data_IF_800810176412
#
_entry.id   IF_800810176412
#
_cell.length_a   1.000
_cell.length_b   1.000
_cell.length_c   1.000
_cell.angle_alpha   90.00
_cell.angle_beta   90.00
_cell.angle_gamma   90.00
#
_symmetry.space_group_name_H-M   'P 1'
#
loop_
_entity.id
_entity.type
_entity.pdbx_description
1 polymer ?
#
# COMPACT_ATOMS: atom_id res chain seq x y z
N UNK A 1 20.60 13.30 -7.27
CA UNK A 1 19.47 13.72 -7.56
C UNK A 1 18.19 12.69 -7.77
N UNK A 2 19.19 11.57 -8.33
CA UNK A 2 18.18 9.93 -8.01
C UNK A 2 17.90 9.65 -6.20
N UNK A 3 19.54 9.74 -5.55
CA UNK A 3 19.39 9.07 -4.25
C UNK A 3 18.52 10.01 -3.84
N UNK A 4 18.55 10.86 -3.32
CA UNK A 4 17.83 11.83 -2.84
C UNK A 4 15.96 11.48 -2.94
N UNK A 5 15.67 11.41 -4.52
CA UNK A 5 14.22 11.03 -4.16
C UNK A 5 13.98 9.86 -3.85
N UNK A 6 15.04 8.92 -4.51
CA UNK A 6 14.34 7.57 -3.81
C UNK A 6 14.71 7.21 -2.15
N UNK A 7 15.75 7.62 -1.34
CA UNK A 7 15.41 8.06 0.17
C UNK A 7 13.78 8.97 0.55
N UNK A 8 13.73 9.77 -0.25
CA UNK A 8 12.43 10.73 0.20
C UNK A 8 10.96 9.56 -0.11
N UNK A 9 11.04 8.72 -1.01
CA UNK A 9 10.00 7.81 -1.46
C UNK A 9 10.10 6.37 -0.12
N UNK A 10 11.44 5.94 0.38
CA UNK A 10 11.78 5.03 1.04
C UNK A 10 11.40 5.89 2.34
N UNK A 11 11.69 7.21 3.14
CA UNK A 11 10.77 7.79 4.41
C UNK A 11 9.42 7.54 3.88
N UNK A 12 8.94 7.75 3.26
CA UNK A 12 7.49 8.36 3.48
C UNK A 12 6.86 6.76 3.77
N UNK A 13 7.32 5.62 2.43
CA UNK A 13 6.95 4.21 3.13
C UNK A 13 7.03 3.45 4.44
N UNK A 14 8.39 4.33 4.92
CA UNK A 14 8.67 3.54 6.15
C UNK A 14 7.61 4.51 6.87
N UNK A 15 7.76 5.59 6.81
CA UNK A 15 6.70 6.59 7.72
C UNK A 15 5.30 6.05 7.79
N UNK A 16 5.17 5.42 6.65
CA UNK A 16 3.37 5.13 6.69
C UNK A 16 3.35 3.87 6.92
N UNK A 17 4.11 2.32 7.04
CA UNK A 17 4.84 1.47 7.76
C UNK A 17 4.84 2.09 9.64
N UNK A 18 5.69 3.02 9.74
CA UNK A 18 5.41 3.07 11.25
C UNK A 18 3.81 3.73 11.44
N UNK A 19 3.39 4.06 10.63
CA UNK A 19 1.60 4.83 11.15
C UNK A 19 0.64 3.62 11.48
N UNK A 20 1.22 2.33 10.73
CA UNK A 20 0.41 1.66 10.27
C UNK A 20 0.51 0.42 11.80
N UNK A 21 1.62 0.03 11.81
CA UNK A 21 1.94 -0.94 13.28
C UNK A 21 1.60 0.70 14.22
N UNK A 22 1.82 1.61 14.54
CA UNK A 22 1.37 2.51 15.95
C UNK A 22 -0.42 2.21 15.64
N UNK A 23 -1.04 2.42 14.67
CA UNK A 23 -2.21 2.18 14.42
C UNK A 23 -2.39 0.96 15.07
N UNK A 24 -2.09 -0.36 14.78
CA UNK A 24 -2.50 -1.61 15.28
C UNK A 24 -2.42 -1.54 16.87
N UNK A 25 -1.12 -1.13 17.47
CA UNK A 25 -0.35 -0.97 18.87
C UNK A 25 -2.05 -0.29 19.39
N UNK A 26 -2.15 0.67 19.41
CA UNK A 26 -3.44 1.87 19.52
C UNK A 26 -4.57 0.76 19.81
N UNK A 27 -5.06 0.04 18.73
CA UNK A 27 -6.11 -0.55 18.94
C UNK A 27 -6.11 -1.72 19.45
N UNK A 28 -4.65 -2.59 19.29
CA UNK A 28 -4.56 -3.21 20.74
C UNK A 28 -4.91 -3.16 22.08
N UNK A 29 -4.11 -1.65 22.56
CA UNK A 29 -4.02 -1.72 23.25
C UNK A 29 -5.34 -0.51 23.95
N UNK A 30 -6.47 -0.17 23.18
CA UNK A 30 -7.87 -0.08 23.10
C UNK A 30 -8.50 -1.15 24.02
N UNK A 31 -8.48 -1.90 23.18
CA UNK A 31 -8.87 -3.36 23.32
C UNK A 31 -8.54 -4.10 24.72
N UNK A 32 -7.28 -4.40 25.47
CA UNK A 32 -6.62 -4.52 26.23
C UNK A 32 -7.42 -3.44 27.51
N UNK A 33 -7.70 -2.04 27.36
CA UNK A 33 -8.34 -1.09 28.03
C UNK A 33 -9.82 -1.85 28.52
N UNK A 34 -10.36 -2.40 27.56
CA UNK A 34 -11.59 -3.07 27.54
C UNK A 34 -12.71 -1.88 26.81
N UNK A 35 -11.81 -0.88 26.42
CA UNK A 35 -13.49 -0.16 25.74
C UNK A 35 -13.58 -0.92 24.57
N UNK A 36 -15.18 -0.85 25.26
CA UNK A 36 -16.20 -1.53 24.24
C UNK A 36 -16.58 -1.30 22.99
N UNK A 37 -16.28 -1.68 21.92
CA UNK A 37 -16.45 -1.62 20.50
C UNK A 37 -18.08 -2.70 20.32
N UNK A 38 -18.90 -2.10 19.66
CA UNK A 38 -20.13 -2.58 19.44
C UNK A 38 -19.87 -4.34 19.29
N UNK A 39 -20.23 -5.04 19.92
CA UNK A 39 -20.37 -6.44 20.25
C UNK A 39 -20.70 -7.57 19.06
N UNK A 40 -21.83 -6.93 18.46
CA UNK A 40 -22.41 -7.62 17.24
C UNK A 40 -21.61 -7.28 15.85
N UNK A 41 -20.59 -8.48 15.58
CA UNK A 41 -20.12 -8.76 14.14
C UNK A 41 -21.10 -8.69 13.15
N UNK A 42 -21.06 -7.53 12.26
CA UNK A 42 -21.96 -7.23 10.87
C UNK A 42 -20.68 -7.89 10.11
N UNK A 43 -22.03 -8.58 9.00
CA UNK A 43 -21.34 -9.22 7.79
C UNK A 43 -20.88 -8.14 6.66
N UNK A 44 -21.77 -7.18 6.70
CA UNK A 44 -21.67 -5.84 6.06
C UNK A 44 -20.27 -5.63 5.79
N UNK A 45 -19.78 -4.96 7.27
CA UNK A 45 -18.51 -3.98 7.57
C UNK A 45 -17.48 -4.65 7.57
N UNK A 46 -17.23 -6.19 7.74
CA UNK A 46 -16.76 -7.29 7.72
C UNK A 46 -16.44 -7.13 6.20
N UNK A 47 -17.53 -7.35 5.12
CA UNK A 47 -17.28 -7.60 3.56
C UNK A 47 -16.55 -6.19 2.95
N UNK A 48 -17.24 -5.14 3.47
CA UNK A 48 -16.44 -3.81 3.45
C UNK A 48 -15.09 -3.47 3.46
N UNK A 49 -14.53 -3.77 4.64
CA UNK A 49 -13.31 -3.93 5.45
C UNK A 49 -12.35 -5.03 4.57
N UNK A 50 -12.79 -5.90 4.01
CA UNK A 50 -12.00 -7.03 3.58
C UNK A 50 -11.86 -6.73 2.07
N UNK A 51 -12.83 -5.90 1.19
CA UNK A 51 -12.72 -5.72 -0.06
C UNK A 51 -12.24 -4.14 -0.06
N UNK A 52 -12.45 -3.52 0.91
CA UNK A 52 -11.48 -1.79 0.67
C UNK A 52 -10.09 -2.55 0.87
N UNK A 53 -9.79 -3.55 1.36
CA UNK A 53 -8.75 -3.89 1.61
C UNK A 53 -7.20 -4.07 0.44
N UNK A 54 -8.04 -5.15 0.02
CA UNK A 54 -7.66 -5.88 -1.09
C UNK A 54 -7.74 -5.08 -2.22
N UNK A 55 -8.39 -4.41 -2.64
CA UNK A 55 -8.53 -3.51 -3.53
C UNK A 55 -7.95 -2.51 -3.52
N UNK A 56 -7.49 -2.11 -2.36
CA UNK A 56 -6.29 -0.66 -1.79
C UNK A 56 -4.88 -1.60 -2.05
N UNK A 57 -4.96 -2.54 -1.44
CA UNK A 57 -3.43 -3.07 -1.08
C UNK A 57 -2.79 -3.69 -2.58
N UNK A 58 -3.73 -4.37 -3.31
CA UNK A 58 -3.99 -5.42 -4.42
C UNK A 58 -3.65 -5.16 -6.07
N UNK A 59 -6.15 -4.46 -5.93
CA UNK A 59 -6.05 -4.36 -7.24
C UNK A 59 -5.56 -2.60 -8.12
N UNK A 60 -5.63 -1.68 -7.08
CA UNK A 60 -5.13 -0.82 -7.10
C UNK A 60 -3.48 -0.44 -7.75
N UNK A 61 -2.72 -1.26 -6.81
CA UNK A 61 -1.13 -1.51 -7.57
C UNK A 61 -1.40 -1.74 -9.10
N UNK A 62 -2.13 -3.18 -9.23
CA UNK A 62 -1.59 -3.65 -10.18
C UNK A 62 -2.31 -3.19 -11.16
N UNK A 63 -3.16 -1.93 -11.24
CA UNK A 63 -4.16 -1.42 -12.02
C UNK A 63 -3.24 -0.32 -12.45
N UNK A 64 -2.64 0.62 -11.35
CA UNK A 64 -1.39 1.45 -11.79
C UNK A 64 -0.26 1.21 -12.70
N UNK A 65 0.15 0.14 -12.25
CA UNK A 65 1.56 -0.57 -12.90
C UNK A 65 1.03 -1.18 -14.33
N UNK A 66 0.09 -1.42 -14.71
CA UNK A 66 -0.49 -1.26 -15.50
C UNK A 66 -0.86 -0.07 -16.34
N UNK A 67 -1.29 0.82 -16.02
CA UNK A 67 -1.53 2.03 -16.37
C UNK A 67 0.04 2.53 -17.49
N UNK A 68 0.79 2.95 -16.28
CA UNK A 68 2.07 3.16 -16.81
C UNK A 68 2.77 1.84 -18.06
N UNK A 69 2.91 0.77 -17.33
CA UNK A 69 3.50 -0.05 -18.15
C UNK A 69 3.05 0.19 -20.30
N UNK A 70 1.73 0.08 -19.91
CA UNK A 70 0.81 0.64 -21.50
C UNK A 70 1.33 2.05 -22.02
N UNK A 71 1.83 3.09 -20.61
CA UNK A 71 2.28 4.42 -20.87
C UNK A 71 3.62 3.96 -21.34
N UNK A 72 4.16 3.37 -20.79
CA UNK A 72 5.95 3.23 -21.15
C UNK A 72 6.46 2.51 -22.35
N UNK A 73 5.36 1.70 -23.18
CA UNK A 73 5.31 0.68 -24.24
C UNK A 73 4.99 1.59 -25.26
N UNK A 74 3.97 2.30 -25.25
CA UNK A 74 3.44 3.57 -26.14
C UNK A 74 4.57 4.49 -26.64
N UNK A 75 5.03 5.22 -25.24
CA UNK A 75 6.16 6.10 -25.59
C UNK A 75 8.18 5.61 -25.63
N UNK A 76 8.62 4.82 -25.94
CA UNK A 76 9.60 3.76 -26.08
C UNK A 76 10.51 3.86 -24.57
N UNK A 77 9.93 4.29 -23.70
CA UNK A 77 10.13 4.38 -22.10
C UNK A 77 9.39 5.37 -21.14
N UNK A 78 9.63 5.65 -19.75
CA UNK A 78 8.94 6.44 -19.40
C UNK A 78 10.00 7.89 -18.79
N UNK A 79 9.86 8.64 -18.65
CA UNK A 79 10.71 9.44 -17.98
C UNK A 79 11.17 9.44 -16.36
N UNK A 80 11.90 9.71 -15.79
CA UNK A 80 12.26 9.64 -15.02
C UNK A 80 11.34 10.10 -13.48
N UNK A 81 10.30 11.51 -14.17
CA UNK A 81 9.69 12.10 -13.32
C UNK A 81 8.20 11.44 -13.30
N UNK A 82 8.36 10.67 -14.38
CA UNK A 82 6.84 10.37 -14.33
C UNK A 82 6.83 8.47 -13.41
N UNK A 83 8.19 8.01 -13.69
CA UNK A 83 8.30 6.90 -13.08
C UNK A 83 8.26 7.05 -11.05
N UNK A 84 8.75 7.50 -10.75
CA UNK A 84 8.70 8.64 -9.48
C UNK A 84 6.74 9.03 -9.46
N UNK A 85 6.27 9.04 -9.80
CA UNK A 85 5.09 9.82 -9.94
C UNK A 85 4.17 8.28 -9.61
N UNK A 86 4.59 7.54 -10.65
CA UNK A 86 3.93 5.97 -10.48
C UNK A 86 4.47 5.61 -9.21
N UNK A 87 5.56 5.13 -8.81
CA UNK A 87 5.94 4.75 -7.20
C UNK A 87 5.54 5.49 -5.74
N UNK A 88 5.01 6.44 -6.21
CA UNK A 88 3.88 7.71 -5.30
C UNK A 88 2.71 6.84 -4.64
N UNK A 89 2.24 6.87 -6.20
CA UNK A 89 0.96 6.07 -6.32
C UNK A 89 0.67 4.37 -6.01
N UNK A 90 1.70 3.88 -6.13
CA UNK A 90 1.52 2.74 -5.84
C UNK A 90 1.86 2.88 -4.09
N UNK A 91 2.39 3.48 -3.56
CA UNK A 91 2.36 3.81 -1.72
C UNK A 91 1.27 3.89 -1.25
N UNK A 92 0.14 5.05 -1.86
CA UNK A 92 -0.66 5.59 -1.67
C UNK A 92 -1.91 4.65 -1.73
N UNK A 93 -1.80 3.75 -2.77
CA UNK A 93 -2.62 2.71 -3.24
C UNK A 93 -2.79 1.32 -2.04
N UNK A 94 -1.28 0.80 -1.44
CA UNK A 94 -1.51 0.58 -0.87
C UNK A 94 -1.65 1.10 0.51
N UNK A 95 -1.61 2.00 1.18
CA UNK A 95 -1.64 2.51 2.50
C UNK A 95 -3.34 2.79 2.73
N UNK A 96 -4.33 3.05 1.33
CA UNK A 96 -5.21 3.22 1.66
C UNK A 96 -6.04 2.06 1.79
N UNK A 97 -5.47 1.06 1.20
CA UNK A 97 -5.91 -0.78 1.67
C UNK A 97 -5.18 -1.08 3.71
N UNK A 98 -4.36 -0.29 3.68
CA UNK A 98 -4.12 -0.59 5.21
C UNK A 98 -4.79 0.31 5.72
N UNK A 99 -5.79 1.54 5.82
CA UNK A 99 -6.34 2.26 6.79
C UNK A 99 -7.95 1.73 6.68
N UNK A 100 -8.04 0.30 5.64
CA UNK A 100 -9.73 -0.43 5.50
C UNK A 100 -9.28 -1.02 6.47
N UNK A 101 -7.67 -1.85 6.71
CA UNK A 101 -7.70 -3.18 7.46
C UNK A 101 -7.51 -2.65 9.03
N UNK A 102 -6.69 -1.13 9.45
CA UNK A 102 -7.03 -0.39 10.43
C UNK A 102 -8.61 -0.63 10.34
N UNK A 103 -9.58 0.22 9.75
CA UNK A 103 -10.66 -0.02 10.09
C UNK A 103 -11.77 -1.15 10.70
N UNK A 104 -11.17 -2.40 9.63
CA UNK A 104 -11.57 -3.87 9.99
C UNK A 104 -11.31 -3.90 11.36
N UNK A 105 -10.51 -3.74 11.95
CA UNK A 105 -9.97 -3.67 13.42
C UNK A 105 -10.38 -3.06 14.25
N UNK A 106 -11.21 -2.19 13.95
CA UNK A 106 -11.98 -0.99 15.13
C UNK A 106 -13.30 -1.82 14.68
N UNK A 107 -13.93 -2.35 13.55
CA UNK A 107 -15.39 -2.90 13.74
C UNK A 107 -15.35 -4.09 14.16
N UNK A 108 -16.19 -4.82 14.78
CA UNK A 108 -16.64 -6.16 15.18
C UNK A 108 -16.54 -6.76 13.88
N UNK A 109 -15.74 -7.16 13.06
CA UNK A 109 -15.61 -7.77 12.43
C UNK A 109 -15.17 -9.66 12.41
N UNK A 110 -16.08 -9.81 11.62
CA UNK A 110 -15.20 -11.49 11.51
C UNK A 110 -13.75 -12.18 11.61
N UNK A 111 -12.96 -13.06 12.64
CA UNK A 111 -12.11 -13.23 12.71
C UNK A 111 -11.55 -13.40 11.37
N UNK A 112 -11.82 -14.69 10.53
CA UNK A 112 -11.19 -14.66 8.99
C UNK A 112 -11.35 -13.45 7.98
N UNK A 113 -12.22 -12.61 8.48
CA UNK A 113 -12.01 -11.47 6.82
C UNK A 113 -11.14 -10.40 7.57
N UNK A 114 -10.69 -11.04 9.04
CA UNK A 114 -10.03 -9.43 9.72
C UNK A 114 -8.34 -10.14 9.40
N UNK A 115 -8.38 -11.22 9.77
CA UNK A 115 -6.54 -12.19 9.10
C UNK A 115 -6.65 -11.80 7.80
N UNK A 116 -7.64 -11.96 6.98
CA UNK A 116 -7.25 -12.13 5.73
C UNK A 116 -7.21 -10.38 5.22
N UNK A 117 -7.21 -10.00 5.91
CA UNK A 117 -7.22 -7.95 5.52
C UNK A 117 -5.99 -7.54 6.14
N UNK A 118 -5.48 -8.70 7.01
CA UNK A 118 -4.05 -7.83 7.24
C UNK A 118 -3.32 -8.96 6.82
N UNK A 119 -3.26 -10.41 6.07
CA UNK A 119 -2.73 -10.82 5.07
C UNK A 119 -2.67 -9.89 3.93
N UNK A 120 -3.66 -9.83 3.44
CA UNK A 120 -3.47 -9.48 2.30
C UNK A 120 -3.12 -7.71 2.63
N UNK A 121 -2.90 -6.74 3.32
CA UNK A 121 -2.42 -5.69 3.52
C UNK A 121 -0.66 -5.99 3.53
N UNK A 122 -0.07 -6.88 4.60
CA UNK A 122 1.31 -7.10 4.81
C UNK A 122 1.92 -7.46 3.35
N UNK A 123 1.22 -8.31 2.84
CA UNK A 123 1.57 -8.11 0.82
C UNK A 123 1.75 -7.25 0.14
N UNK A 124 0.40 -6.43 0.58
CA UNK A 124 0.71 -5.10 -0.88
C UNK A 124 1.58 -4.17 -0.20
N UNK A 125 2.06 -4.06 0.99
CA UNK A 125 2.97 -2.93 1.67
C UNK A 125 4.32 -4.00 0.95
N UNK A 126 4.58 -5.52 1.43
CA UNK A 126 5.76 -6.15 0.35
C UNK A 126 6.06 -5.62 -0.88
N UNK A 127 4.87 -5.67 -1.74
CA UNK A 127 5.23 -5.58 -3.05
C UNK A 127 5.78 -4.63 -3.66
N UNK A 128 5.42 -3.10 -2.89
CA UNK A 128 6.01 -1.82 -2.95
C UNK A 128 6.95 -1.58 -2.35
N UNK A 129 7.45 -2.15 -1.20
CA UNK A 129 8.53 -2.06 -0.90
C UNK A 129 10.19 -1.18 -1.41
N UNK A 130 10.47 -0.61 -1.36
CA UNK A 130 11.33 -0.15 -2.17
C UNK A 130 13.06 -1.09 -2.04
N UNK A 131 13.09 -1.67 -2.07
CA UNK A 131 14.36 -2.71 -1.61
C UNK A 131 14.75 -2.25 -3.08
N UNK A 132 16.56 -2.49 -3.13
CA UNK A 132 17.60 -2.01 -4.09
C UNK A 132 17.44 -2.33 -5.55
N UNK A 133 17.34 -4.21 -5.20
CA UNK A 133 17.41 -4.51 -6.29
C UNK A 133 15.95 -4.74 -7.20
N UNK A 134 14.76 -5.12 -6.55
CA UNK A 134 13.69 -4.39 -7.11
C UNK A 134 13.69 -3.24 -8.05
N UNK A 135 14.16 -2.08 -7.32
CA UNK A 135 13.89 -1.02 -7.98
C UNK A 135 14.83 -1.15 -9.28
N UNK A 136 16.15 -1.77 -9.53
CA UNK A 136 17.10 -1.71 -10.49
C UNK A 136 15.78 -2.88 -11.60
N UNK A 137 15.60 -3.49 -10.98
CA UNK A 137 14.58 -4.24 -12.00
C UNK A 137 13.75 -3.70 -12.50
N UNK A 138 12.85 -2.75 -11.65
CA UNK A 138 11.53 -2.06 -12.30
C UNK A 138 11.98 -0.87 -13.39
N UNK A 139 13.65 -0.20 -13.15
CA UNK A 139 13.73 0.87 -14.09
C UNK A 139 14.20 -0.17 -15.48
N UNK A 140 14.45 -1.03 -15.39
CA UNK A 140 14.93 -1.76 -16.45
C UNK A 140 13.77 -2.05 -17.25
N UNK A 141 12.70 -2.91 -16.67
CA UNK A 141 11.39 -2.82 -17.14
C UNK A 141 10.30 -1.77 -17.74
N UNK A 142 10.84 -0.76 -17.09
CA UNK A 142 10.10 0.72 -17.64
C UNK A 142 10.38 1.31 -18.57
N UNK A 143 12.67 1.02 -19.39
CA UNK A 143 12.86 1.61 -19.72
C UNK A 143 12.75 3.30 -19.46
N UNK A 144 13.45 3.27 -18.16
CA UNK A 144 13.46 4.80 -17.51
C UNK A 144 14.25 5.98 -18.44
N UNK A 145 14.00 6.53 -19.02
CA UNK A 145 15.01 7.95 -19.25
C UNK A 145 15.37 8.94 -18.35
N UNK A 146 16.75 9.32 -17.98
CA UNK A 146 16.95 10.41 -17.16
C UNK A 146 16.44 11.69 -17.92
N UNK A 147 15.67 12.99 -16.93
CA UNK A 147 15.75 13.29 -17.93
C UNK A 147 16.64 14.29 -17.95
N UNK A 148 17.31 14.44 -19.35
CA UNK A 148 18.36 15.38 -19.23
C UNK A 148 18.08 16.76 -19.23
N UNK A 149 18.61 17.32 -18.26
CA UNK A 149 18.91 18.62 -18.43
C UNK A 149 20.02 19.00 -18.31
#
# INVERSE_FOLDING_TARGET
>A
MLETLLHRIRLQAYLMMVLFSLGLVVIWFMRYLGWAFPTEPTRVLSMVGLLGSTTGAVALPILVRMAFYRKSARQGGLRLSEFFRMERYLVLCVFLGALFTLFAYLVPVYRYHLYLSVLVTIYGIYSVFPANKTYKKDIAAFRVKCDET
#
